data_IF_933288141797
#
_entry.id   IF_933288141797
#
_cell.length_a   1.000
_cell.length_b   1.000
_cell.length_c   1.000
_cell.angle_alpha   90.00
_cell.angle_beta   90.00
_cell.angle_gamma   90.00
#
_symmetry.space_group_name_H-M   'P 1'
#
loop_
_entity.id
_entity.type
_entity.pdbx_description
1 polymer ?
#
# COMPACT_ATOMS: atom_id res chain seq x y z
N UNK A 1 3.44 -24.62 6.46
CA UNK A 1 4.62 -24.05 5.09
C UNK A 1 5.84 -23.82 5.58
N UNK A 2 7.32 -24.48 5.23
CA UNK A 2 8.36 -24.01 6.18
C UNK A 2 8.94 -22.90 5.72
N UNK A 3 9.65 -22.41 6.96
CA UNK A 3 10.16 -21.19 7.28
C UNK A 3 10.94 -20.47 6.43
N UNK A 4 11.59 -21.25 5.94
CA UNK A 4 12.73 -21.28 4.71
C UNK A 4 12.52 -20.52 3.32
N UNK A 5 11.16 -21.17 2.79
CA UNK A 5 10.42 -21.08 1.75
C UNK A 5 9.57 -19.70 2.07
N UNK A 6 9.02 -19.74 3.06
CA UNK A 6 8.61 -17.96 3.20
C UNK A 6 9.78 -16.87 3.26
N UNK A 7 10.92 -17.03 4.01
CA UNK A 7 11.79 -15.95 4.17
C UNK A 7 12.05 -15.74 2.47
N UNK A 8 12.19 -16.50 1.92
CA UNK A 8 12.80 -16.30 -0.08
C UNK A 8 11.18 -15.36 -0.79
N UNK A 9 10.46 -15.94 -0.23
CA UNK A 9 8.90 -14.91 -0.90
C UNK A 9 9.09 -13.46 -0.36
N UNK A 10 9.33 -13.39 1.31
CA UNK A 10 9.02 -12.43 1.82
C UNK A 10 10.68 -11.08 1.26
N UNK A 11 11.08 -11.87 1.22
CA UNK A 11 12.73 -11.00 0.55
C UNK A 11 12.47 -10.77 -1.34
N UNK A 12 11.96 -11.35 -1.81
CA UNK A 12 11.30 -10.96 -3.24
C UNK A 12 10.45 -9.52 -3.03
N UNK A 13 9.75 -9.89 -2.35
CA UNK A 13 8.25 -8.56 -1.69
C UNK A 13 8.97 -7.62 -1.39
N UNK A 14 10.09 -7.64 -0.52
CA UNK A 14 11.32 -6.46 -0.15
C UNK A 14 11.92 -5.74 -0.90
N UNK A 15 12.71 -7.01 -2.00
CA UNK A 15 12.77 -5.91 -3.29
C UNK A 15 12.03 -5.39 -4.20
N UNK A 16 10.90 -5.91 -4.58
CA UNK A 16 9.90 -5.35 -5.53
C UNK A 16 9.49 -3.78 -4.77
N UNK A 17 9.43 -4.10 -3.07
CA UNK A 17 8.56 -2.52 -2.59
C UNK A 17 9.82 -1.59 -2.55
N UNK A 18 10.89 -2.28 -2.43
CA UNK A 18 12.36 -0.85 -2.78
C UNK A 18 12.36 -0.75 -4.18
N UNK A 19 12.21 -0.83 -4.99
CA UNK A 19 12.27 -0.83 -6.54
C UNK A 19 11.24 0.39 -6.92
N UNK A 20 10.02 -0.41 -6.29
CA UNK A 20 8.63 0.31 -6.53
C UNK A 20 8.78 1.81 -6.01
N UNK A 21 8.86 1.62 -4.98
CA UNK A 21 8.80 2.66 -3.87
C UNK A 21 9.87 3.98 -4.74
N UNK A 22 11.29 3.50 -5.00
CA UNK A 22 11.80 4.47 -5.48
C UNK A 22 11.70 4.87 -7.23
N UNK A 23 10.84 4.39 -8.16
CA UNK A 23 9.84 4.26 -8.72
C UNK A 23 9.14 5.37 -8.61
N UNK A 24 8.26 5.23 -7.76
CA UNK A 24 7.08 6.18 -7.29
C UNK A 24 7.34 7.61 -6.71
N UNK A 25 8.08 7.71 -6.20
CA UNK A 25 9.12 8.95 -5.89
C UNK A 25 9.76 9.50 -7.20
N UNK A 26 10.25 8.59 -7.93
CA UNK A 26 10.73 9.67 -9.36
C UNK A 26 9.90 10.04 -10.34
N UNK A 27 8.11 9.29 -10.64
CA UNK A 27 6.81 9.31 -10.91
C UNK A 27 6.37 10.72 -10.14
N UNK A 28 6.87 11.26 -8.54
CA UNK A 28 6.23 12.37 -7.90
C UNK A 28 7.25 13.53 -8.41
N UNK A 29 8.53 13.41 -8.46
CA UNK A 29 8.92 14.25 -9.03
C UNK A 29 8.22 14.80 -10.53
N UNK A 30 8.21 14.16 -11.24
CA UNK A 30 7.98 14.59 -12.18
C UNK A 30 6.82 15.25 -12.79
N UNK A 31 5.68 14.55 -11.66
CA UNK A 31 4.31 15.56 -11.66
C UNK A 31 4.61 16.69 -11.18
N UNK A 32 5.61 17.05 -10.24
CA UNK A 32 6.01 18.51 -9.79
C UNK A 32 6.46 19.41 -10.50
N UNK A 33 7.49 18.91 -11.49
CA UNK A 33 8.36 19.20 -12.80
C UNK A 33 7.22 19.81 -13.41
N UNK A 34 5.96 18.80 -14.16
CA UNK A 34 5.39 19.09 -14.88
C UNK A 34 4.27 20.38 -15.04
N UNK A 35 3.84 20.15 -13.50
CA UNK A 35 2.73 21.06 -13.12
C UNK A 35 3.58 22.48 -12.82
N UNK A 36 4.64 22.52 -12.74
CA UNK A 36 5.24 23.90 -12.70
C UNK A 36 5.56 24.69 -14.16
N UNK A 37 6.06 23.40 -15.51
CA UNK A 37 5.87 23.88 -16.60
C UNK A 37 4.28 24.01 -17.21
N UNK A 38 3.37 23.77 -16.53
CA UNK A 38 2.07 24.09 -16.91
C UNK A 38 1.72 22.99 -18.10
N UNK A 39 2.55 21.99 -17.63
CA UNK A 39 2.24 20.43 -18.55
C UNK A 39 1.02 19.75 -17.70
N UNK A 40 0.01 20.12 -17.93
CA UNK A 40 -1.09 19.39 -17.08
C UNK A 40 -1.49 17.88 -17.49
N UNK A 41 -1.31 17.61 -18.86
CA UNK A 41 -1.45 16.83 -19.50
C UNK A 41 -0.96 15.47 -19.05
N UNK A 42 0.23 16.24 -19.05
CA UNK A 42 1.88 15.17 -19.19
C UNK A 42 1.79 14.83 -17.24
N UNK A 43 1.14 15.47 -16.25
CA UNK A 43 1.25 15.18 -15.25
C UNK A 43 0.35 14.51 -14.79
N UNK A 44 -1.23 14.38 -15.38
CA UNK A 44 -2.27 13.71 -15.02
C UNK A 44 -1.83 12.30 -15.83
N UNK A 45 -0.97 12.08 -16.97
CA UNK A 45 -0.60 10.88 -17.29
C UNK A 45 0.66 10.36 -16.03
N UNK A 46 1.24 11.01 -15.73
CA UNK A 46 2.38 10.77 -14.60
C UNK A 46 1.73 10.10 -13.40
N UNK A 47 0.53 10.95 -12.85
CA UNK A 47 -0.26 10.42 -11.82
C UNK A 47 -1.16 9.14 -11.85
N UNK A 48 -1.52 8.88 -13.28
CA UNK A 48 -2.00 7.50 -13.91
C UNK A 48 -1.03 6.27 -13.31
N UNK A 49 0.46 6.49 -14.26
CA UNK A 49 1.45 5.91 -14.04
C UNK A 49 1.41 5.49 -12.60
N UNK A 50 1.62 6.53 -11.29
CA UNK A 50 1.64 5.98 -9.68
C UNK A 50 0.53 5.77 -9.18
N UNK A 51 -1.07 6.13 -10.05
CA UNK A 51 -1.73 5.03 -9.79
C UNK A 51 -1.45 3.16 -9.81
N UNK A 52 -1.16 3.04 -11.23
CA UNK A 52 -1.12 1.78 -11.63
C UNK A 52 -0.16 1.34 -11.05
N UNK A 53 1.62 1.90 -10.43
CA UNK A 53 2.51 1.14 -9.20
C UNK A 53 2.02 1.01 -7.69
N UNK A 54 1.38 2.26 -7.64
CA UNK A 54 0.38 1.90 -5.92
C UNK A 54 -0.55 0.40 -6.33
N UNK A 55 -1.24 0.55 -7.15
CA UNK A 55 -2.02 -0.88 -7.33
C UNK A 55 -1.38 -2.53 -7.08
N UNK A 56 0.00 -2.34 -8.75
CA UNK A 56 0.80 -3.30 -7.94
C UNK A 56 1.27 -3.63 -6.67
N UNK A 57 1.85 -2.75 -6.08
CA UNK A 57 2.57 -2.71 -4.66
C UNK A 57 1.02 -3.52 -3.83
N UNK A 58 0.06 -3.12 -4.15
CA UNK A 58 -1.06 -3.35 -2.69
C UNK A 58 -1.58 -4.64 -3.42
N UNK A 59 -1.30 -5.26 -4.66
CA UNK A 59 -1.72 -6.72 -5.17
C UNK A 59 -0.45 -7.57 -5.02
N UNK A 60 0.73 -6.92 -4.68
CA UNK A 60 1.93 -7.79 -4.04
C UNK A 60 1.77 -8.15 -2.41
N UNK A 61 1.05 -7.22 -1.76
CA UNK A 61 1.07 -6.81 -0.30
C UNK A 61 0.12 -8.42 -0.18
N UNK A 62 -0.95 -8.17 -0.70
CA UNK A 62 -2.37 -9.03 -0.66
C UNK A 62 -1.93 -10.67 -0.88
N UNK A 63 -1.22 -10.85 -1.84
CA UNK A 63 -0.06 -12.06 -2.03
C UNK A 63 0.38 -12.61 -1.16
N UNK A 64 1.24 -11.38 -0.85
CA UNK A 64 1.99 -12.03 0.33
C UNK A 64 1.50 -12.42 1.77
N UNK A 65 -0.08 -11.38 1.95
CA UNK A 65 -0.71 -11.58 3.44
C UNK A 65 -1.04 -13.37 3.31
N UNK A 66 -1.66 -13.50 2.04
CA UNK A 66 -2.48 -14.86 1.36
C UNK A 66 -1.37 -15.77 2.23
N UNK A 67 -0.06 -15.83 2.68
CA UNK A 67 0.54 -16.60 2.81
C UNK A 67 1.15 -17.11 4.50
N UNK A 68 0.21 -15.80 5.60
CA UNK A 68 0.02 -15.77 6.53
C UNK A 68 -0.82 -17.01 7.22
N UNK A 69 -1.84 -17.14 6.36
CA UNK A 69 -2.87 -18.01 6.55
C UNK A 69 -2.20 -19.49 6.91
N UNK A 70 -1.77 -20.31 6.03
CA UNK A 70 -0.45 -21.37 5.68
C UNK A 70 0.08 -21.48 6.81
N UNK A 71 0.80 -20.28 7.62
CA UNK A 71 1.63 -20.51 8.75
C UNK A 71 0.83 -20.78 9.88
N UNK A 72 2.41 -21.33 11.09
CA UNK A 72 1.86 -21.67 12.21
C UNK A 72 2.13 -20.74 13.15
N UNK A 73 1.60 -20.34 14.19
CA UNK A 73 1.46 -19.18 15.32
C UNK A 73 3.02 -18.49 15.44
N UNK A 74 4.18 -19.41 15.57
CA UNK A 74 5.45 -19.04 15.83
C UNK A 74 5.85 -18.66 14.59
N UNK A 75 5.64 -18.92 13.25
CA UNK A 75 6.12 -17.85 12.12
C UNK A 75 5.29 -16.98 11.89
N UNK A 76 4.07 -16.77 12.01
CA UNK A 76 3.10 -15.72 11.96
C UNK A 76 3.56 -14.64 12.74
N UNK A 77 4.23 -14.79 14.04
CA UNK A 77 4.67 -13.66 14.70
C UNK A 77 5.66 -13.02 13.63
N UNK A 78 6.52 -13.68 13.85
CA UNK A 78 8.29 -13.96 12.90
C UNK A 78 7.60 -13.07 11.20
N UNK A 79 6.58 -13.64 10.91
CA UNK A 79 5.97 -12.97 9.16
C UNK A 79 5.50 -12.00 9.77
N UNK A 80 4.83 -11.42 10.73
CA UNK A 80 4.16 -9.81 10.76
C UNK A 80 5.12 -8.84 11.05
N UNK A 81 6.50 -9.40 11.72
CA UNK A 81 7.36 -8.26 12.50
C UNK A 81 8.17 -7.83 11.21
N UNK A 82 8.20 -8.51 9.89
CA UNK A 82 8.85 -8.64 9.13
C UNK A 82 8.52 -7.53 8.11
N UNK A 83 7.00 -8.12 7.34
CA UNK A 83 6.07 -7.34 6.58
C UNK A 83 5.41 -5.93 7.45
N UNK A 84 5.27 -5.59 8.43
CA UNK A 84 4.76 -4.61 8.96
C UNK A 84 6.12 -3.06 8.61
N UNK A 85 6.99 -2.85 8.02
CA UNK A 85 7.76 -1.95 7.86
C UNK A 85 7.33 -1.84 6.70
N UNK A 86 6.92 -2.81 5.45
CA UNK A 86 6.80 -2.57 4.24
C UNK A 86 5.24 -1.83 4.16
N UNK A 87 4.21 -2.56 4.72
CA UNK A 87 3.27 -2.25 4.48
C UNK A 87 2.96 -0.52 5.06
N UNK A 88 3.54 -0.19 6.13
CA UNK A 88 3.62 0.93 6.31
C UNK A 88 4.04 2.16 5.04
N UNK A 89 5.28 1.24 4.40
CA UNK A 89 5.76 2.05 3.29
C UNK A 89 4.64 2.57 2.50
N UNK A 90 4.11 1.29 2.08
CA UNK A 90 3.05 0.91 0.87
C UNK A 90 2.27 1.91 1.25
N UNK A 91 1.33 2.18 2.62
CA UNK A 91 0.63 2.97 3.20
C UNK A 91 0.77 4.90 3.22
N UNK A 92 2.06 4.68 2.99
CA UNK A 92 2.93 6.44 2.93
C UNK A 92 2.84 6.83 1.12
N UNK A 93 2.92 5.65 0.25
CA UNK A 93 2.76 5.92 -1.09
C UNK A 93 1.28 6.08 -1.25
N UNK A 94 0.16 5.03 -0.80
CA UNK A 94 -1.21 5.44 -1.35
C UNK A 94 -1.52 7.00 -0.86
N UNK A 95 -1.21 7.32 0.92
CA UNK A 95 -1.30 8.76 1.13
C UNK A 95 -0.73 9.53 0.28
N UNK A 96 0.48 9.78 0.16
CA UNK A 96 1.19 10.39 -0.94
C UNK A 96 0.47 10.74 -2.15
N UNK A 97 0.21 9.55 -2.88
CA UNK A 97 -1.08 9.33 -4.46
C UNK A 97 -2.12 10.18 -4.13
N UNK A 98 -3.04 10.49 -2.75
CA UNK A 98 -4.22 10.86 -2.48
C UNK A 98 -3.74 12.62 -2.49
N UNK A 99 -3.23 12.89 -1.97
CA UNK A 99 -2.37 14.47 -1.81
C UNK A 99 -1.93 14.68 -3.70
N UNK A 100 -1.43 13.88 -4.09
CA UNK A 100 -1.34 13.82 -5.69
C UNK A 100 -2.37 14.25 -6.09
N UNK A 101 -3.58 14.01 -6.26
CA UNK A 101 -4.64 14.63 -7.14
C UNK A 101 -4.86 16.21 -7.04
N UNK A 102 -5.20 16.23 -8.38
CA UNK A 102 -6.03 17.58 -8.48
C UNK A 102 -7.22 17.87 -7.24
N UNK A 103 -7.09 18.79 -6.07
CA UNK A 103 -8.19 18.80 -5.79
C UNK A 103 -8.90 19.61 -6.74
N UNK A 104 -9.99 19.28 -6.73
CA UNK A 104 -10.93 20.40 -7.54
C UNK A 104 -11.05 21.28 -7.06
N UNK A 105 -11.01 22.78 -7.52
CA UNK A 105 -10.49 24.09 -7.34
C UNK A 105 -11.92 24.64 -6.87
N UNK A 106 -12.07 24.46 -5.72
CA UNK A 106 -13.77 24.99 -4.85
C UNK A 106 -14.72 23.79 -4.40
N UNK A 107 -14.53 23.34 -3.20
CA UNK A 107 -15.23 23.30 -2.48
C UNK A 107 -15.24 23.72 -0.73
N UNK A 108 -15.12 25.12 -0.41
CA UNK A 108 -14.88 24.77 1.39
C UNK A 108 -16.11 23.68 2.06
N UNK A 109 -15.49 22.41 2.58
CA UNK A 109 -16.58 21.78 3.70
C UNK A 109 -16.09 21.75 4.72
N UNK A 110 -16.29 22.00 5.92
CA UNK A 110 -15.84 22.00 7.33
C UNK A 110 -16.07 20.72 7.59
N UNK A 111 -15.74 20.37 8.94
CA UNK A 111 -16.19 19.10 9.83
C UNK A 111 -15.60 17.95 9.17
N UNK A 112 -14.74 16.86 10.22
CA UNK A 112 -14.12 15.71 10.15
C UNK A 112 -13.71 15.01 9.72
N UNK A 113 -12.09 15.02 9.67
CA UNK A 113 -11.21 14.52 9.45
C UNK A 113 -11.44 13.34 10.95
N UNK A 114 -12.22 12.49 9.61
CA UNK A 114 -12.04 10.76 11.07
C UNK A 114 -11.62 9.51 10.31
N UNK A 115 -10.37 9.93 11.00
CA UNK A 115 -9.12 9.24 11.19
C UNK A 115 -9.55 8.15 11.25
N UNK A 116 -10.39 7.23 10.68
CA UNK A 116 -10.28 5.66 10.67
C UNK A 116 -9.64 4.79 9.84
N UNK A 117 -8.77 4.16 10.30
CA UNK A 117 -8.06 3.47 9.20
C UNK A 117 -8.71 2.49 8.74
N UNK A 118 -8.77 3.17 7.37
CA UNK A 118 -9.41 2.42 6.20
C UNK A 118 -9.11 0.70 5.90
N UNK A 119 -8.43 0.30 7.15
CA UNK A 119 -8.11 -1.23 6.88
C UNK A 119 -8.57 -2.22 8.24
N UNK A 120 -9.14 -1.47 9.21
CA UNK A 120 -9.97 -1.92 10.76
C UNK A 120 -10.80 -3.23 9.88
N UNK A 121 -11.32 -3.20 8.48
CA UNK A 121 -12.49 -4.37 8.12
C UNK A 121 -11.24 -5.34 7.50
N UNK A 122 -10.02 -4.89 7.41
CA UNK A 122 -9.15 -6.02 7.17
C UNK A 122 -9.32 -6.99 8.10
N UNK A 123 -8.59 -6.31 9.01
CA UNK A 123 -8.79 -7.12 10.51
C UNK A 123 -9.58 -7.74 11.19
N UNK A 124 -11.08 -7.18 10.92
CA UNK A 124 -11.99 -7.96 11.23
C UNK A 124 -12.35 -9.35 10.62
N UNK A 125 -12.84 -9.48 9.31
CA UNK A 125 -12.90 -10.60 8.58
C UNK A 125 -12.01 -11.42 9.08
N UNK A 126 -10.55 -11.50 9.64
CA UNK A 126 -10.09 -12.72 10.06
C UNK A 126 -10.39 -12.64 11.45
N UNK A 127 -10.93 -12.43 12.06
CA UNK A 127 -11.21 -12.55 13.33
C UNK A 127 -12.79 -13.24 13.69
N UNK A 128 -13.55 -12.84 12.72
CA UNK A 128 -14.94 -13.16 12.65
C UNK A 128 -14.96 -14.68 12.86
N UNK A 129 -13.69 -15.73 11.93
CA UNK A 129 -14.73 -16.75 12.00
C UNK A 129 -14.33 -18.02 12.97
N UNK A 130 -13.64 -16.94 13.92
CA UNK A 130 -14.57 -18.01 15.24
C UNK A 130 -15.25 -17.58 16.13
N UNK A 131 -16.65 -17.83 15.58
CA UNK A 131 -17.71 -17.86 16.62
C UNK A 131 -19.00 -17.81 16.11
N UNK A 132 -19.15 -18.98 15.81
CA UNK A 132 -20.77 -19.47 15.55
C UNK A 132 -20.38 -21.16 15.63
N UNK A 133 -20.42 -21.54 16.77
CA UNK A 133 -20.87 -23.26 16.84
C UNK A 133 -21.48 -23.13 18.27
N UNK A 134 -22.49 -22.93 18.71
CA UNK A 134 -23.37 -23.65 19.73
C UNK A 134 -24.70 -23.32 19.38
#
# INVERSE_FOLDING_TARGET
MDWQRVLLVIDRFESVVKSDMFDLKQIYMRILEKERNSDYDGAAKERENATKKVDHLLAQLVEVLNIREKLNESHRVKFDARIEPMRTRIQSAVNCLRYTRPTPKVIEIDAEYNSGNIYDHLYEESTATYSVCS
#
